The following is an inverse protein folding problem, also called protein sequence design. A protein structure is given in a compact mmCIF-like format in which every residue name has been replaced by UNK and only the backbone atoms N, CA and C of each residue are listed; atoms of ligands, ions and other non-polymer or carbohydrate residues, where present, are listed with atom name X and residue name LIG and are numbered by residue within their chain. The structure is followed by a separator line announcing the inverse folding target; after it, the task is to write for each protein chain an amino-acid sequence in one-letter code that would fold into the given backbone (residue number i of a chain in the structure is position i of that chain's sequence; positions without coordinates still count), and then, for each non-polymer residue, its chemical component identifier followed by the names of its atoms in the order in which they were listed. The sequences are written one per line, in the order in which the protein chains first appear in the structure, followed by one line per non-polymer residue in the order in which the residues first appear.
data_IF_753137216640
#
_entry.id   IF_753137216640
#
_cell.length_a   1.000
_cell.length_b   1.000
_cell.length_c   1.000
_cell.angle_alpha   90.00
_cell.angle_beta   90.00
_cell.angle_gamma   90.00
#
_symmetry.space_group_name_H-M   'P 1'
#
loop_
_entity.id
_entity.type
_entity.pdbx_description
1 polymer ?
#
# COMPACT_ATOMS: atom_id res chain seq x y z
N UNK A 1 45.97 12.89 -79.34
CA UNK A 1 46.73 13.12 -78.14
C UNK A 1 45.54 13.99 -77.11
N UNK A 2 45.33 13.58 -75.81
CA UNK A 2 45.21 12.57 -74.92
C UNK A 2 44.46 12.69 -73.79
N UNK A 3 43.96 11.57 -73.66
CA UNK A 3 43.25 11.24 -72.20
C UNK A 3 42.60 12.59 -70.93
N UNK A 4 41.31 12.26 -70.85
CA UNK A 4 40.77 12.41 -69.73
C UNK A 4 41.49 11.94 -68.38
N UNK A 5 40.71 12.96 -67.07
CA UNK A 5 41.23 12.28 -65.93
C UNK A 5 40.29 13.56 -64.89
N UNK A 6 39.05 12.56 -64.79
CA UNK A 6 37.91 13.05 -63.74
C UNK A 6 38.90 12.95 -62.48
N UNK A 7 38.82 13.61 -61.85
CA UNK A 7 39.52 13.31 -60.36
C UNK A 7 38.51 12.99 -59.52
N UNK A 8 38.03 11.71 -59.59
CA UNK A 8 36.75 11.30 -58.29
C UNK A 8 37.99 11.15 -57.45
N UNK A 9 37.78 12.15 -56.36
CA UNK A 9 38.20 11.91 -54.73
C UNK A 9 37.39 11.03 -54.12
N UNK A 10 37.79 9.84 -53.63
CA UNK A 10 36.85 9.12 -52.73
C UNK A 10 36.53 9.96 -51.45
N UNK A 11 35.25 10.30 -51.64
CA UNK A 11 34.86 10.76 -50.85
C UNK A 11 34.29 9.25 -49.01
N UNK A 12 35.81 9.95 -48.61
CA UNK A 12 35.81 8.91 -47.60
C UNK A 12 34.91 10.20 -46.45
N UNK A 13 33.66 9.32 -46.62
CA UNK A 13 32.75 9.29 -45.01
C UNK A 13 33.24 8.89 -43.88
N UNK A 14 33.86 9.18 -42.84
CA UNK A 14 33.92 8.51 -41.63
C UNK A 14 32.98 7.28 -40.98
N UNK A 15 32.91 6.31 -41.58
CA UNK A 15 31.28 5.34 -40.78
C UNK A 15 31.71 5.94 -39.37
N UNK A 16 32.47 6.44 -38.59
CA UNK A 16 32.64 7.22 -37.39
C UNK A 16 31.29 7.66 -36.63
N UNK A 17 30.17 8.27 -38.14
CA UNK A 17 29.57 9.40 -37.77
C UNK A 17 28.03 7.97 -37.43
N UNK A 18 27.95 7.16 -37.94
CA UNK A 18 26.74 6.23 -37.75
C UNK A 18 26.92 5.12 -36.84
N UNK A 19 28.37 4.77 -36.00
CA UNK A 19 28.24 3.74 -35.19
C UNK A 19 27.85 4.71 -33.40
N UNK A 20 28.06 6.06 -33.64
CA UNK A 20 27.60 7.08 -32.63
C UNK A 20 26.64 7.19 -32.33
N UNK A 21 25.25 7.03 -33.11
CA UNK A 21 23.74 6.75 -32.96
C UNK A 21 23.40 5.61 -31.94
N UNK A 22 23.92 4.35 -32.86
CA UNK A 22 24.18 3.17 -32.50
C UNK A 22 24.40 3.00 -30.85
N UNK A 23 25.81 3.28 -30.75
CA UNK A 23 25.60 3.35 -29.22
C UNK A 23 25.12 3.78 -28.71
N UNK A 24 24.93 4.98 -28.85
CA UNK A 24 23.98 6.00 -27.76
C UNK A 24 22.87 4.88 -27.49
N UNK A 25 22.06 4.95 -28.87
CA UNK A 25 20.49 3.71 -28.43
C UNK A 25 20.89 2.40 -28.12
N UNK A 26 22.20 1.51 -27.78
CA UNK A 26 22.23 0.85 -27.14
C UNK A 26 23.23 1.68 -25.43
N UNK A 27 23.62 2.38 -25.28
CA UNK A 27 23.82 3.03 -23.96
C UNK A 27 22.49 3.50 -23.10
N UNK A 28 21.09 4.20 -24.00
CA UNK A 28 20.40 4.28 -23.57
C UNK A 28 19.39 3.63 -23.07
N UNK A 29 19.79 2.46 -23.54
CA UNK A 29 18.69 1.17 -23.21
C UNK A 29 19.12 -0.01 -22.40
N UNK A 30 20.48 0.20 -21.97
CA UNK A 30 21.00 0.02 -21.01
C UNK A 30 20.83 0.20 -19.62
N UNK A 31 20.52 1.83 -19.96
CA UNK A 31 20.56 2.48 -18.54
C UNK A 31 18.83 2.27 -18.39
N UNK A 32 18.17 2.05 -19.20
CA UNK A 32 16.38 1.83 -18.65
C UNK A 32 16.60 0.74 -18.18
N UNK A 33 17.09 -0.89 -19.06
CA UNK A 33 17.09 -1.77 -18.45
C UNK A 33 17.54 -2.05 -17.02
N UNK A 34 18.95 -1.06 -16.50
CA UNK A 34 19.34 -1.13 -15.18
C UNK A 34 18.65 -0.44 -13.90
N UNK A 35 17.88 0.69 -14.54
CA UNK A 35 16.59 1.24 -14.12
C UNK A 35 16.01 0.05 -13.77
N UNK A 36 15.00 -0.37 -14.60
CA UNK A 36 13.96 -1.52 -14.48
C UNK A 36 14.37 -2.35 -13.53
N UNK A 37 15.67 -3.26 -14.07
CA UNK A 37 15.89 -4.17 -12.66
C UNK A 37 16.09 -3.35 -10.85
N UNK A 38 16.85 -2.39 -10.88
CA UNK A 38 16.66 -1.30 -9.90
C UNK A 38 14.97 -1.39 -8.65
N UNK A 39 14.58 -0.82 -9.58
CA UNK A 39 12.93 -0.87 -9.46
C UNK A 39 11.99 -2.12 -9.17
N UNK A 40 12.41 -3.21 -10.04
CA UNK A 40 12.29 -4.49 -9.68
C UNK A 40 12.44 -4.83 -8.13
N UNK A 41 14.12 -4.98 -8.20
CA UNK A 41 14.43 -5.32 -6.65
C UNK A 41 14.23 -4.48 -5.56
N UNK A 42 14.05 -3.09 -5.71
CA UNK A 42 13.22 -1.95 -4.91
C UNK A 42 11.51 -2.68 -4.11
N UNK A 43 10.92 -2.65 -5.22
CA UNK A 43 9.67 -3.49 -5.16
C UNK A 43 9.85 -4.80 -4.71
N UNK A 44 10.67 -5.60 -4.89
CA UNK A 44 10.63 -7.27 -4.10
C UNK A 44 11.08 -7.26 -2.62
N UNK A 45 12.01 -5.86 -2.56
CA UNK A 45 12.54 -5.97 -0.98
C UNK A 45 11.44 -5.16 -0.41
N UNK A 46 10.32 -4.51 -0.70
CA UNK A 46 9.64 -3.39 0.17
C UNK A 46 8.23 -5.30 0.15
N UNK A 47 7.81 -5.78 -0.69
CA UNK A 47 7.40 -6.56 -0.58
C UNK A 47 7.61 -8.08 0.67
N UNK A 48 9.01 -8.39 0.57
CA UNK A 48 9.52 -9.26 1.55
C UNK A 48 9.45 -8.78 3.29
N UNK A 49 9.87 -7.15 3.15
CA UNK A 49 9.65 -6.69 4.14
C UNK A 49 8.45 -6.41 4.99
N UNK A 50 7.21 -6.35 3.94
CA UNK A 50 5.89 -6.16 4.44
C UNK A 50 5.49 -7.67 4.74
N UNK A 51 5.89 -8.44 4.33
CA UNK A 51 5.77 -9.69 4.60
C UNK A 51 5.81 -10.27 5.98
N UNK A 52 7.72 -9.72 6.36
CA UNK A 52 8.07 -10.22 7.39
C UNK A 52 6.97 -9.01 8.46
N UNK A 53 7.32 -8.11 8.40
CA UNK A 53 6.38 -7.52 9.61
C UNK A 53 5.47 -7.97 9.71
N UNK A 54 4.39 -8.62 8.94
CA UNK A 54 2.68 -8.99 9.11
C UNK A 54 3.19 -10.56 9.61
N UNK A 55 4.00 -11.22 9.69
CA UNK A 55 4.52 -12.44 10.41
C UNK A 55 4.87 -12.08 11.91
N UNK A 56 5.55 -10.84 11.63
CA UNK A 56 5.61 -10.28 13.32
C UNK A 56 4.10 -10.29 14.32
N UNK A 57 3.27 -9.85 13.48
CA UNK A 57 1.85 -9.24 14.15
C UNK A 57 1.27 -10.58 14.32
N UNK A 58 1.52 -11.39 13.10
CA UNK A 58 0.99 -12.58 13.24
C UNK A 58 1.37 -13.67 14.89
N UNK A 59 2.22 -13.41 14.72
CA UNK A 59 3.10 -14.40 15.96
C UNK A 59 3.42 -13.84 17.12
N UNK A 60 2.75 -12.16 17.64
CA UNK A 60 2.62 -12.06 18.94
C UNK A 60 0.47 -11.98 19.09
N UNK A 61 -0.31 -12.43 17.70
CA UNK A 61 -1.96 -12.30 18.30
C UNK A 61 -2.08 -13.58 18.87
N UNK A 62 -2.79 -13.47 19.63
CA UNK A 62 -3.56 -14.40 20.64
C UNK A 62 -4.06 -15.50 19.17
N UNK A 63 -3.75 -16.74 19.89
CA UNK A 63 -4.47 -17.65 18.23
C UNK A 63 -6.06 -18.05 18.94
N UNK A 64 -6.55 -17.27 19.83
CA UNK A 64 -8.16 -17.82 20.01
C UNK A 64 -8.91 -16.53 19.49
N UNK A 65 -7.75 -15.69 19.15
CA UNK A 65 -8.76 -14.29 18.47
C UNK A 65 -9.25 -14.19 17.03
N UNK A 66 -10.48 -14.61 17.21
CA UNK A 66 -11.39 -14.46 15.73
C UNK A 66 -12.56 -12.83 15.93
N UNK A 67 -12.80 -12.48 15.09
CA UNK A 67 -13.52 -11.21 14.49
C UNK A 67 -14.71 -11.85 13.65
N UNK A 68 -16.04 -11.29 13.51
CA UNK A 68 -16.79 -11.63 12.51
C UNK A 68 -16.72 -10.24 12.09
N UNK A 69 -16.83 -10.55 10.36
CA UNK A 69 -16.99 -9.53 9.59
C UNK A 69 -18.68 -9.19 9.39
N UNK A 70 -19.08 -7.65 8.97
CA UNK A 70 -20.47 -7.75 8.44
C UNK A 70 -21.04 -8.68 7.65
N UNK A 71 -20.11 -9.23 6.58
CA UNK A 71 -20.70 -10.50 5.91
C UNK A 71 -20.78 -11.36 6.92
N UNK A 72 -20.82 -11.29 8.36
CA UNK A 72 -21.38 -13.25 8.70
C UNK A 72 -19.84 -13.80 8.74
N UNK A 73 -18.63 -13.85 7.57
CA UNK A 73 -17.38 -14.09 7.90
C UNK A 73 -16.59 -14.03 9.03
N UNK A 74 -16.53 -15.08 9.47
CA UNK A 74 -14.85 -15.19 10.34
C UNK A 74 -14.09 -15.09 10.03
N UNK A 75 -13.01 -14.02 10.90
CA UNK A 75 -11.42 -13.78 10.49
C UNK A 75 -10.47 -13.97 11.74
N UNK A 76 -10.21 -14.77 11.35
CA UNK A 76 -9.26 -15.51 12.76
C UNK A 76 -7.51 -15.00 12.34
N UNK A 77 -6.84 -15.17 12.93
CA UNK A 77 -4.97 -14.78 12.31
C UNK A 77 -4.49 -15.04 11.21
N UNK A 78 -4.89 -16.66 11.06
CA UNK A 78 -4.52 -17.17 9.70
C UNK A 78 -5.06 -16.60 8.59
N UNK A 79 -6.17 -15.71 8.38
CA UNK A 79 -6.07 -15.11 7.35
C UNK A 79 -5.21 -13.60 7.08
N UNK A 80 -4.22 -13.28 8.12
CA UNK A 80 -3.22 -12.70 7.93
C UNK A 80 -2.62 -12.66 7.39
N UNK A 81 -2.20 -14.30 7.03
CA UNK A 81 -0.58 -14.14 6.43
C UNK A 81 -1.49 -14.55 4.74
N UNK A 82 -2.57 -14.65 4.68
CA UNK A 82 -2.96 -14.75 2.71
C UNK A 82 -3.24 -13.59 2.05
N UNK A 83 -2.94 -12.43 2.91
CA UNK A 83 -2.90 -11.09 2.53
C UNK A 83 -1.67 -10.66 2.36
N UNK A 84 -1.73 -9.18 1.84
CA UNK A 84 -0.32 -8.43 1.66
C UNK A 84 -0.80 -7.35 2.60
N UNK A 85 0.40 -6.75 3.33
CA UNK A 85 0.30 -5.42 4.03
C UNK A 85 0.62 -4.61 3.67
N UNK A 86 -0.34 -3.63 3.50
CA UNK A 86 0.12 -2.61 2.42
C UNK A 86 0.96 -1.12 3.50
N UNK A 87 0.45 -1.11 4.96
CA UNK A 87 0.13 -0.33 5.80
C UNK A 87 0.18 -0.52 6.87
N UNK A 88 1.17 0.18 8.34
CA UNK A 88 0.28 -0.43 9.54
C UNK A 88 1.09 1.21 10.26
N UNK A 89 0.06 1.13 11.17
CA UNK A 89 0.69 2.28 11.98
C UNK A 89 -0.40 2.26 13.36
N UNK A 90 -0.31 3.35 14.42
CA UNK A 90 -1.08 3.46 15.90
C UNK A 90 -2.09 4.44 15.10
N UNK A 91 -3.41 4.26 15.70
CA UNK A 91 -4.71 5.12 15.62
C UNK A 91 -5.40 5.29 16.64
N UNK A 92 -6.47 5.38 16.81
CA UNK A 92 -6.92 5.60 18.19
C UNK A 92 -8.52 5.88 17.02
N UNK A 93 -9.22 4.48 18.18
CA UNK A 93 -10.66 4.20 17.57
C UNK A 93 -11.54 5.45 18.60
N UNK A 94 -12.39 5.96 17.89
CA UNK A 94 -13.44 7.01 18.79
C UNK A 94 -14.69 5.80 19.15
N UNK A 95 -15.55 5.60 20.20
CA UNK A 95 -16.39 4.91 20.67
C UNK A 95 -17.70 5.88 20.51
N UNK A 96 -19.10 5.91 20.61
CA UNK A 96 -20.09 6.04 20.66
C UNK A 96 -20.64 6.56 21.94
N UNK A 97 -19.73 6.41 23.33
CA UNK A 97 -19.60 7.14 24.23
C UNK A 97 -18.70 8.40 23.91
N UNK A 98 -17.90 8.81 22.94
CA UNK A 98 -16.44 9.52 22.62
C UNK A 98 -15.45 9.67 23.00
N UNK A 99 -15.24 8.25 24.09
CA UNK A 99 -13.72 7.71 24.04
C UNK A 99 -13.04 7.05 23.07
N UNK A 100 -11.95 7.25 23.70
CA UNK A 100 -10.43 6.92 22.18
C UNK A 100 -9.72 5.98 23.02
N UNK A 101 -9.63 4.42 22.23
CA UNK A 101 -9.09 3.77 22.41
C UNK A 101 -7.95 3.57 21.58
N UNK A 102 -6.58 3.60 22.09
CA UNK A 102 -5.59 3.05 21.56
C UNK A 102 -5.31 1.55 20.55
N UNK A 103 -5.37 1.60 19.23
CA UNK A 103 -5.16 0.37 18.67
C UNK A 103 -3.77 0.11 17.60
N UNK A 104 -3.74 -0.90 16.76
CA UNK A 104 -2.65 -1.05 16.13
C UNK A 104 -3.48 -1.12 14.69
N UNK A 105 -3.45 -0.35 14.14
CA UNK A 105 -4.18 -0.75 12.16
C UNK A 105 -3.15 -1.24 11.25
N UNK A 106 -4.07 -2.23 10.62
CA UNK A 106 -2.73 -3.25 9.90
C UNK A 106 -3.74 -2.69 8.02
N UNK A 107 -3.65 -1.90 7.85
CA UNK A 107 -3.88 -2.37 6.10
C UNK A 107 -3.88 -3.13 5.08
N UNK A 108 -4.67 -4.31 5.03
CA UNK A 108 -4.09 -5.33 4.39
C UNK A 108 -4.87 -4.69 2.65
N UNK A 109 -4.62 -5.52 1.72
CA UNK A 109 -5.24 -5.50 -0.08
C UNK A 109 -6.15 -5.60 0.58
N UNK A 110 -7.30 -6.25 1.12
CA UNK A 110 -8.68 -6.13 0.75
C UNK A 110 -9.30 -5.15 2.18
N UNK A 111 -8.46 -5.66 3.37
CA UNK A 111 -9.72 -5.23 4.70
C UNK A 111 -8.65 -4.70 5.10
N UNK A 112 -9.50 -3.55 6.35
CA UNK A 112 -8.50 -2.84 7.10
C UNK A 112 -8.69 -3.46 8.76
N UNK A 113 -7.57 -3.46 9.30
CA UNK A 113 -7.74 -4.35 10.58
C UNK A 113 -7.38 -3.60 11.46
N UNK A 114 -8.13 -3.45 13.01
CA UNK A 114 -7.48 -2.93 14.19
C UNK A 114 -7.37 -4.27 15.20
N UNK A 115 -6.33 -3.92 16.12
CA UNK A 115 -5.79 -4.72 17.35
C UNK A 115 -5.61 -3.63 18.42
N UNK A 116 -5.65 -4.55 19.03
CA UNK A 116 -5.57 -3.85 20.76
C UNK A 116 -4.59 -4.68 21.23
N UNK A 117 -3.63 -3.85 21.73
CA UNK A 117 -2.42 -4.93 22.84
C UNK A 117 -3.16 -5.35 24.02
N UNK A 118 -3.11 -6.52 24.39
CA UNK A 118 -3.42 -6.89 25.68
C UNK A 118 -2.73 -8.11 26.01
N UNK A 119 -2.27 -8.12 27.26
CA UNK A 119 -0.97 -9.03 27.90
C UNK A 119 -0.17 -9.21 27.10
N UNK A 120 0.37 -8.10 26.47
CA UNK A 120 1.72 -8.17 25.58
C UNK A 120 1.74 -8.94 24.27
N UNK A 121 0.27 -9.59 24.06
CA UNK A 121 -0.23 -9.91 22.56
C UNK A 121 -0.95 -9.15 22.28
N UNK A 122 -1.69 -9.36 21.08
CA UNK A 122 -2.31 -8.82 19.81
C UNK A 122 -3.16 -9.10 20.15
N UNK A 123 -4.60 -8.53 19.91
CA UNK A 123 -6.16 -9.52 20.05
C UNK A 123 -6.85 -8.27 19.11
N UNK A 124 -8.08 -8.90 18.29
CA UNK A 124 -8.90 -8.16 17.11
C UNK A 124 -9.62 -6.53 18.53
N UNK A 125 -9.29 -5.90 18.24
CA UNK A 125 -10.14 -4.63 19.05
C UNK A 125 -11.33 -4.46 19.21
N UNK A 126 -11.69 -4.21 20.30
CA UNK A 126 -13.60 -4.21 20.87
C UNK A 126 -14.30 -3.21 20.88
N UNK A 127 -14.78 -2.49 19.53
CA UNK A 127 -15.47 -1.19 19.90
C UNK A 127 -17.04 -1.32 19.64
N UNK A 128 -17.80 -1.03 21.03
CA UNK A 128 -19.29 -0.81 20.47
C UNK A 128 -19.92 -2.27 20.08
N UNK A 129 -19.56 -3.23 19.79
CA UNK A 129 -20.09 -4.82 19.70
C UNK A 129 -20.17 -4.71 17.82
N UNK A 130 -19.29 -3.80 17.39
CA UNK A 130 -18.91 -3.27 15.94
C UNK A 130 -17.71 -4.16 15.57
N UNK A 131 -17.75 -4.73 13.73
CA UNK A 131 -16.85 -5.77 13.56
C UNK A 131 -15.54 -4.65 13.42
N UNK A 132 -14.09 -4.94 13.81
CA UNK A 132 -13.08 -4.04 13.74
C UNK A 132 -11.90 -4.57 12.58
N UNK A 133 -12.58 -5.54 11.82
CA UNK A 133 -11.68 -6.11 10.43
C UNK A 133 -12.97 -5.52 9.41
N UNK A 134 -12.42 -4.69 8.51
CA UNK A 134 -13.46 -3.51 8.11
C UNK A 134 -13.11 -4.29 6.32
N UNK A 135 -13.95 -4.55 5.90
CA UNK A 135 -13.80 -4.62 4.51
C UNK A 135 -13.60 -3.58 3.30
N UNK A 136 -12.78 -3.27 2.34
CA UNK A 136 -12.40 -2.46 1.76
C UNK A 136 -13.34 -2.04 0.55
N UNK A 137 -13.94 -3.08 0.30
CA UNK A 137 -15.00 -3.20 -0.58
C UNK A 137 -16.35 -2.14 -0.33
N UNK A 138 -17.00 -1.27 -1.31
CA UNK A 138 -17.82 -0.29 -0.87
C UNK A 138 -17.70 0.53 0.46
N UNK A 139 -15.99 0.66 1.03
CA UNK A 139 -15.87 1.90 1.78
C UNK A 139 -15.99 3.00 1.14
N UNK A 140 -16.00 3.95 2.22
CA UNK A 140 -15.91 5.49 1.85
C UNK A 140 -15.31 6.03 3.16
N UNK A 141 -14.64 7.06 2.59
CA UNK A 141 -13.23 7.51 3.79
C UNK A 141 -13.04 8.71 3.60
N UNK A 142 -13.53 9.64 4.40
CA UNK A 142 -13.88 11.03 4.67
C UNK A 142 -13.03 11.71 5.80
N UNK A 143 -12.72 12.94 5.55
CA UNK A 143 -12.26 13.82 6.42
C UNK A 143 -12.83 14.00 7.64
N UNK A 144 -12.86 14.56 8.88
CA UNK A 144 -13.28 14.33 9.80
C UNK A 144 -13.48 16.29 10.21
N UNK A 145 -14.64 17.07 9.79
CA UNK A 145 -14.38 18.63 9.82
C UNK A 145 -14.46 19.28 11.33
N UNK A 146 -13.23 20.49 10.92
CA UNK A 146 -12.52 20.70 12.56
C UNK A 146 -11.79 19.75 13.17
N UNK A 147 -11.48 18.47 12.73
CA UNK A 147 -10.86 17.80 13.70
C UNK A 147 -9.30 17.24 12.20
N UNK A 148 -8.49 18.16 12.36
CA UNK A 148 -7.61 17.57 10.99
C UNK A 148 -7.04 15.99 10.89
N UNK A 149 -7.10 15.82 12.54
CA UNK A 149 -6.39 14.43 12.81
C UNK A 149 -7.49 13.03 12.42
N UNK A 150 -8.90 13.50 12.18
CA UNK A 150 -9.68 12.51 12.57
C UNK A 150 -10.18 12.39 10.69
N UNK A 151 -10.82 10.97 10.89
CA UNK A 151 -11.21 10.75 9.40
C UNK A 151 -12.70 9.43 9.97
N UNK A 152 -13.26 9.22 8.78
CA UNK A 152 -14.61 8.64 9.09
C UNK A 152 -14.26 7.50 8.38
N UNK A 153 -14.52 6.29 8.44
CA UNK A 153 -14.64 5.26 7.70
C UNK A 153 -16.59 4.97 7.58
N UNK A 154 -16.64 4.79 6.34
CA UNK A 154 -18.64 4.28 6.11
C UNK A 154 -18.33 3.42 5.62
N UNK A 155 -18.91 1.89 6.30
CA UNK A 155 -19.13 0.92 5.53
C UNK A 155 -20.40 1.23 4.71
N UNK A 156 -20.83 1.55 2.91
CA UNK A 156 -21.90 1.28 2.26
C UNK A 156 -22.46 0.32 1.77
N UNK A 157 -21.64 -0.51 1.90
CA UNK A 157 -21.76 -1.71 1.02
C UNK A 157 -22.76 -2.72 1.35
N UNK A 158 -22.70 -2.50 3.11
CA UNK A 158 -24.20 -3.35 3.75
C UNK A 158 -25.35 -2.58 3.86
N UNK A 159 -26.56 -3.79 4.73
CA UNK A 159 -28.02 -3.36 4.51
C UNK A 159 -28.01 -2.54 5.85
N UNK A 160 -27.04 -2.54 6.74
CA UNK A 160 -26.77 -1.10 7.74
C UNK A 160 -25.38 -0.31 7.25
N UNK A 161 -25.37 0.70 6.66
CA UNK A 161 -24.16 1.74 7.24
C UNK A 161 -23.50 2.03 8.44
N UNK A 162 -22.18 1.34 8.49
CA UNK A 162 -21.75 2.32 9.92
C UNK A 162 -20.65 2.99 9.94
N UNK A 163 -20.42 4.03 10.42
CA UNK A 163 -19.79 5.39 10.45
C UNK A 163 -19.00 5.30 11.97
N UNK A 164 -17.42 4.93 11.55
CA UNK A 164 -16.37 5.15 12.55
C UNK A 164 -15.77 6.19 12.45
N UNK A 165 -15.33 6.58 13.48
CA UNK A 165 -14.26 7.83 13.54
C UNK A 165 -13.19 7.44 14.28
N UNK A 166 -12.00 7.43 12.97
CA UNK A 166 -10.76 6.98 13.24
C UNK A 166 -9.74 8.36 13.57
N UNK A 167 -9.05 8.53 14.42
CA UNK A 167 -7.48 9.71 14.70
C UNK A 167 -6.56 9.15 14.69
N UNK A 168 -5.50 9.87 13.93
CA UNK A 168 -4.00 9.76 13.59
C UNK A 168 -3.38 10.31 14.68
N UNK A 169 -2.06 10.44 14.84
CA UNK A 169 -1.22 10.99 15.52
C UNK A 169 -1.30 12.60 15.13
N UNK A 170 -1.07 12.89 13.57
CA UNK A 170 -0.85 14.09 12.63
C UNK A 170 -1.87 14.41 11.88
N UNK A 171 -2.10 15.08 11.25
CA UNK A 171 -2.97 15.78 10.06
C UNK A 171 -2.10 14.96 8.54
N UNK A 172 -1.22 14.80 8.60
CA UNK A 172 -0.04 14.50 7.32
C UNK A 172 -0.39 12.46 7.46
N UNK A 173 -0.49 12.28 8.83
CA UNK A 173 -0.74 10.89 9.08
C UNK A 173 -1.94 10.57 8.64
N UNK A 174 -2.82 10.81 9.03
CA UNK A 174 -4.35 10.99 8.67
C UNK A 174 -4.30 11.30 6.71
N UNK A 175 -3.69 12.39 6.30
CA UNK A 175 -3.55 12.50 5.17
C UNK A 175 -2.99 10.44 4.96
N UNK A 176 -1.78 10.59 4.66
CA UNK A 176 -1.22 9.10 4.16
C UNK A 176 -2.20 7.90 4.19
N UNK A 177 -3.07 7.77 5.65
CA UNK A 177 -4.12 6.71 5.91
C UNK A 177 -4.91 6.93 4.65
N UNK A 178 -5.59 8.26 4.49
CA UNK A 178 -6.56 8.43 3.78
C UNK A 178 -6.25 8.00 2.00
N UNK A 179 -5.23 8.34 1.77
CA UNK A 179 -4.72 8.48 0.51
C UNK A 179 -4.56 6.75 0.41
N UNK A 180 -3.95 6.28 1.33
CA UNK A 180 -3.03 4.45 0.93
C UNK A 180 -4.97 3.88 1.25
N UNK A 181 -5.46 3.95 1.73
CA UNK A 181 -6.87 3.23 2.00
C UNK A 181 -7.53 3.38 0.54
N UNK A 182 -7.56 4.52 -0.15
CA UNK A 182 -8.25 4.96 -1.84
C UNK A 182 -7.56 4.50 -2.42
N UNK A 183 -6.56 4.41 -2.55
CA UNK A 183 -5.47 3.62 -3.40
C UNK A 183 -5.66 1.96 -3.46
N UNK A 184 -5.54 1.61 -2.20
CA UNK A 184 -6.10 -0.07 -1.83
C UNK A 184 -6.85 -0.23 -2.34
N UNK A 185 -8.40 0.62 -2.42
CA UNK A 185 -9.70 0.38 -3.21
C UNK A 185 -9.99 0.20 -3.89
N UNK A 186 -9.09 0.81 -4.70
CA UNK A 186 -9.03 1.25 -6.51
C UNK A 186 -7.94 -0.10 -7.43
N UNK A 187 -6.97 -0.46 -6.07
CA UNK A 187 -6.30 -1.77 -6.84
C UNK A 187 -6.86 -3.43 -6.37
N UNK A 188 -8.26 -3.25 -6.17
CA UNK A 188 -8.94 -4.12 -5.30
C UNK A 188 -9.57 -5.27 -6.71
#
# INVERSE_FOLDING_TARGET
TFWSARSEQPRFTPDFALNTDEDYVDLSEAIRLVKEVIAAVDSKVNEHEKKRRLKEFHSRMDSKSIMILKSGQFFAREDLLRRKLIHDGALQLKNTQGRLKDVQALLLSDVLVFLQEKDQKYVFAMLDQRSTVISLQKLIVREVANKERGLFLITAGTEKPEMMEVLASSKEERNTWMQLIQTAMQSM
#
